data_IF_916216902864
#
_entry.id   IF_916216902864
#
_cell.length_a   1.000
_cell.length_b   1.000
_cell.length_c   1.000
_cell.angle_alpha   90.00
_cell.angle_beta   90.00
_cell.angle_gamma   90.00
#
_symmetry.space_group_name_H-M   'P 1'
#
loop_
_entity.id
_entity.type
_entity.pdbx_description
1 polymer ?
#
# COMPACT_ATOMS: atom_id res chain seq x y z
N UNK A 1 1.19 22.66 8.65
CA UNK A 1 0.24 21.43 8.73
C UNK A 1 0.38 20.91 10.10
N UNK A 2 -0.70 20.04 10.60
CA UNK A 2 -1.21 19.49 12.21
C UNK A 2 -0.44 18.08 12.21
N UNK A 3 0.13 18.19 12.93
CA UNK A 3 0.79 17.21 13.38
C UNK A 3 -0.15 15.80 14.26
N UNK A 4 -0.74 15.22 13.92
CA UNK A 4 -1.36 13.35 14.75
C UNK A 4 -0.27 12.61 14.97
N UNK A 5 -0.03 12.91 16.84
CA UNK A 5 0.51 12.27 17.26
C UNK A 5 -0.45 10.28 17.48
N UNK A 6 -0.90 10.22 16.09
CA UNK A 6 -1.21 8.55 15.68
C UNK A 6 -0.36 7.67 16.18
N UNK A 7 -0.82 6.84 16.65
CA UNK A 7 0.28 5.55 17.02
C UNK A 7 0.69 4.76 15.74
N UNK A 8 1.99 4.71 15.64
CA UNK A 8 2.67 3.95 14.54
C UNK A 8 2.14 2.48 14.49
N UNK A 9 1.47 1.98 13.41
CA UNK A 9 0.58 1.14 13.25
C UNK A 9 1.58 -0.26 13.23
N UNK A 10 1.75 -1.16 13.57
CA UNK A 10 2.10 -2.50 12.91
C UNK A 10 1.21 -3.23 12.27
N UNK A 11 1.66 -3.39 10.72
CA UNK A 11 1.38 -4.35 10.10
C UNK A 11 2.14 -5.67 9.61
N UNK A 12 1.30 -7.05 9.33
CA UNK A 12 1.69 -8.11 8.94
C UNK A 12 0.95 -8.41 7.99
N UNK A 13 2.04 -8.56 6.87
CA UNK A 13 1.55 -9.53 5.60
C UNK A 13 1.13 -10.96 5.92
N UNK A 14 0.19 -11.32 4.86
CA UNK A 14 -0.68 -13.08 5.26
C UNK A 14 -0.45 -13.47 3.90
N UNK A 15 -0.87 -13.14 2.68
CA UNK A 15 -0.92 -13.67 1.84
C UNK A 15 -1.48 -12.52 0.52
N UNK A 16 -0.53 -13.36 -1.01
CA UNK A 16 -1.52 -12.20 -1.87
C UNK A 16 -1.72 -13.51 -3.21
N UNK A 17 -3.05 -13.15 -3.74
CA UNK A 17 -3.71 -13.61 -4.78
C UNK A 17 -4.19 -13.55 -6.09
N UNK A 18 -4.43 -13.46 -7.01
CA UNK A 18 -4.51 -13.29 -8.49
C UNK A 18 -6.10 -12.45 -8.10
N UNK A 19 -6.18 -10.85 -8.38
CA UNK A 19 -7.80 -10.74 -8.36
C UNK A 19 -8.60 -11.10 -9.94
N UNK A 20 -9.52 -11.23 -10.14
CA UNK A 20 -10.56 -11.25 -11.13
C UNK A 20 -10.02 -10.45 -12.12
N UNK A 21 -10.15 -9.31 -12.11
CA UNK A 21 -9.70 -8.02 -13.05
C UNK A 21 -8.33 -7.90 -12.87
N UNK A 22 -7.88 -8.02 -14.50
CA UNK A 22 -6.47 -8.17 -15.13
C UNK A 22 -5.61 -7.07 -14.54
N UNK A 23 -4.32 -7.04 -13.69
CA UNK A 23 -3.36 -6.30 -13.26
C UNK A 23 -3.69 -6.38 -11.88
N UNK A 24 -4.65 -7.00 -11.39
CA UNK A 24 -4.87 -6.56 -10.24
C UNK A 24 -4.28 -7.98 -9.13
N UNK A 25 -4.45 -7.90 -7.56
CA UNK A 25 -3.78 -8.69 -6.87
C UNK A 25 -4.55 -8.79 -5.92
N UNK A 26 -5.71 -9.42 -4.93
CA UNK A 26 -6.09 -9.37 -3.96
C UNK A 26 -4.80 -9.33 -2.78
N UNK A 27 -4.68 -8.25 -1.80
CA UNK A 27 -3.19 -8.29 -0.96
C UNK A 27 -4.01 -8.51 0.50
N UNK A 28 -3.53 -9.45 1.11
CA UNK A 28 -3.98 -9.38 2.36
C UNK A 28 -3.24 -9.82 3.79
N UNK A 29 -3.14 -8.65 4.75
CA UNK A 29 -2.80 -7.88 5.76
C UNK A 29 -3.43 -7.64 7.17
N UNK A 30 -2.79 -8.09 8.18
CA UNK A 30 -3.35 -7.59 9.20
C UNK A 30 -2.87 -6.45 10.41
N UNK A 31 -3.49 -5.58 11.00
CA UNK A 31 -3.22 -4.27 11.68
C UNK A 31 -3.49 -4.55 13.16
N UNK A 32 -2.47 -4.30 14.29
CA UNK A 32 -2.91 -4.14 15.61
C UNK A 32 -3.77 -3.05 16.06
N UNK A 33 -3.86 -1.87 15.12
CA UNK A 33 -4.89 -1.10 15.16
C UNK A 33 -5.50 -1.33 14.44
N UNK A 34 -6.90 -0.78 14.38
CA UNK A 34 -8.15 0.06 13.15
C UNK A 34 -7.67 0.88 12.55
N UNK A 35 -7.53 0.89 11.26
CA UNK A 35 -7.49 1.85 10.62
C UNK A 35 -8.43 2.82 10.32
N UNK A 36 -9.82 2.49 10.67
CA UNK A 36 -10.86 3.52 10.53
C UNK A 36 -10.57 4.03 12.14
N UNK A 37 -9.81 4.08 12.79
CA UNK A 37 -9.81 4.60 14.03
C UNK A 37 -8.67 6.16 13.86
N UNK A 38 -7.60 5.81 13.25
CA UNK A 38 -6.84 6.42 12.68
C UNK A 38 -7.23 7.81 11.92
N UNK A 39 -8.39 7.14 10.48
CA UNK A 39 -9.26 7.93 9.88
C UNK A 39 -10.34 8.60 10.97
N UNK A 40 -10.78 7.86 11.73
CA UNK A 40 -11.76 8.95 12.00
C UNK A 40 -11.17 9.97 13.49
N UNK A 41 -10.07 9.99 14.04
CA UNK A 41 -9.11 10.58 14.96
C UNK A 41 -9.54 12.12 13.84
N UNK A 42 -9.26 12.06 12.79
CA UNK A 42 -8.69 13.43 12.16
C UNK A 42 -10.64 14.24 11.89
N UNK A 43 -11.32 14.04 12.85
CA UNK A 43 -12.81 14.15 12.69
C UNK A 43 -12.64 15.79 11.87
N UNK A 44 -13.73 15.78 11.20
CA UNK A 44 -14.31 17.16 10.57
C UNK A 44 -13.65 17.08 9.26
N UNK A 45 -13.02 15.85 8.26
CA UNK A 45 -11.94 16.00 6.99
C UNK A 45 -13.52 15.30 6.29
N UNK A 46 -13.35 16.29 5.10
CA UNK A 46 -14.74 15.87 4.14
C UNK A 46 -14.31 14.98 2.79
N UNK A 47 -12.77 14.87 2.83
CA UNK A 47 -11.91 14.26 2.01
C UNK A 47 -10.84 13.72 2.49
N UNK A 48 -10.65 12.11 3.28
CA UNK A 48 -9.50 11.29 3.63
C UNK A 48 -9.58 10.52 2.43
N UNK A 49 -8.65 10.09 2.18
CA UNK A 49 -8.26 8.59 1.16
C UNK A 49 -6.69 7.92 2.60
N UNK A 50 -7.52 6.36 2.03
CA UNK A 50 -6.95 5.22 2.32
C UNK A 50 -6.23 4.64 1.45
N UNK A 51 -5.49 3.96 1.24
CA UNK A 51 -4.20 2.80 0.81
C UNK A 51 -3.26 2.39 0.79
N UNK A 52 -3.04 0.94 0.81
CA UNK A 52 -1.87 0.61 0.44
C UNK A 52 -0.66 1.50 -0.82
N UNK A 53 0.31 1.62 -0.04
CA UNK A 53 1.42 2.34 -0.83
C UNK A 53 2.83 1.19 -0.82
N UNK A 54 3.55 0.61 -1.99
CA UNK A 54 4.50 -0.20 -1.74
C UNK A 54 5.92 0.81 -2.66
N UNK A 55 6.65 0.72 -2.32
CA UNK A 55 8.12 0.85 -3.18
C UNK A 55 8.79 0.18 -3.99
N UNK A 56 8.72 0.28 -4.96
CA UNK A 56 9.42 -0.09 -5.87
C UNK A 56 10.85 0.98 -6.34
N UNK A 57 11.00 1.46 -5.70
CA UNK A 57 12.34 2.14 -5.50
C UNK A 57 13.40 1.83 -4.69
N UNK A 58 14.75 1.72 -5.13
CA UNK A 58 15.70 1.64 -4.19
C UNK A 58 16.76 2.54 -3.71
N UNK A 59 17.35 3.36 -2.72
CA UNK A 59 16.27 3.17 -1.26
C UNK A 59 14.45 3.51 -1.41
N UNK A 60 13.75 2.66 -0.84
CA UNK A 60 12.29 3.32 -0.78
C UNK A 60 12.21 4.35 0.10
N UNK A 61 11.51 5.45 -0.45
CA UNK A 61 11.53 6.30 0.20
C UNK A 61 9.75 6.98 0.03
N UNK A 62 9.18 6.68 1.89
CA UNK A 62 7.93 7.15 1.73
C UNK A 62 7.78 8.63 2.74
N UNK A 63 7.25 9.64 1.50
CA UNK A 63 7.02 11.48 2.40
C UNK A 63 6.46 11.81 1.49
N UNK A 64 5.59 12.68 2.10
CA UNK A 64 4.36 13.51 1.52
C UNK A 64 5.11 14.18 0.25
N UNK A 65 5.90 14.95 -0.19
CA UNK A 65 6.59 15.89 -1.08
C UNK A 65 7.36 14.68 -2.16
N UNK A 66 7.57 13.03 -1.71
CA UNK A 66 7.91 12.36 -2.73
C UNK A 66 7.46 11.79 -3.49
N UNK A 67 7.51 11.52 -4.63
CA UNK A 67 6.72 10.87 -5.96
C UNK A 67 7.65 9.64 -6.13
N UNK A 68 6.46 8.61 -5.73
CA UNK A 68 7.01 6.86 -6.12
C UNK A 68 7.26 6.85 -7.73
N UNK A 69 7.90 6.76 -8.13
CA UNK A 69 7.88 6.36 -9.75
C UNK A 69 7.41 5.22 -10.19
N UNK A 70 7.93 4.05 -9.69
CA UNK A 70 7.28 2.83 -9.69
C UNK A 70 7.20 1.94 -8.37
N UNK A 71 5.89 1.84 -8.24
CA UNK A 71 4.56 1.73 -7.01
C UNK A 71 3.91 0.36 -7.25
N UNK A 72 3.96 -0.01 -6.00
CA UNK A 72 2.21 -0.73 -6.06
C UNK A 72 1.15 -0.30 -4.71
N UNK A 73 0.15 0.26 -5.21
CA UNK A 73 -1.00 0.49 -4.60
C UNK A 73 -2.10 -0.14 -4.56
N UNK A 74 -3.12 0.23 -3.34
CA UNK A 74 -4.19 -0.26 -3.53
C UNK A 74 -5.77 0.15 -2.40
N UNK A 75 -7.05 0.25 -2.81
CA UNK A 75 -7.10 0.72 -1.84
C UNK A 75 -7.75 -0.88 -1.32
N UNK A 76 -8.47 -0.18 0.31
CA UNK A 76 -8.34 -1.30 1.78
C UNK A 76 -9.86 -1.39 1.99
N UNK A 77 -10.09 -2.54 1.73
CA UNK A 77 -11.53 -3.23 2.05
C UNK A 77 -11.04 -3.66 3.89
N UNK A 78 -12.26 -3.54 4.41
CA UNK A 78 -11.48 -3.67 6.02
C UNK A 78 -12.46 -5.62 5.89
N UNK A 79 -11.63 -6.33 6.33
CA UNK A 79 -11.87 -7.82 6.15
C UNK A 79 -12.19 -9.03 7.33
N UNK A 80 -13.07 -8.26 8.48
CA UNK A 80 -13.17 -8.47 10.43
C UNK A 80 -11.56 -8.05 10.78
N UNK A 81 -12.14 -9.20 11.60
CA UNK A 81 -10.95 -9.34 12.87
C UNK A 81 -10.72 -10.76 13.45
N UNK A 82 -9.65 -10.92 13.81
CA UNK A 82 -9.28 -12.32 13.83
C UNK A 82 -7.61 -11.76 15.18
N UNK A 83 -7.93 -12.56 16.32
CA UNK A 83 -7.28 -13.02 17.09
C UNK A 83 -6.67 -11.49 17.86
N UNK A 84 -7.57 -10.59 17.88
CA UNK A 84 -7.47 -9.40 17.91
C UNK A 84 -6.85 -8.28 17.55
N UNK A 85 -6.43 -8.78 15.84
CA UNK A 85 -5.90 -8.01 15.09
C UNK A 85 -7.18 -7.53 13.77
N UNK A 86 -7.08 -6.21 13.17
CA UNK A 86 -8.40 -5.82 11.78
C UNK A 86 -7.62 -7.03 10.63
N UNK A 87 -8.55 -7.22 10.00
CA UNK A 87 -8.06 -7.84 8.62
C UNK A 87 -8.21 -6.85 7.84
N UNK A 88 -7.52 -6.80 6.81
CA UNK A 88 -7.56 -6.12 5.47
C UNK A 88 -7.28 -6.88 4.19
N UNK A 89 -7.81 -6.21 2.76
CA UNK A 89 -7.25 -6.97 1.80
C UNK A 89 -7.49 -5.35 0.94
N UNK A 90 -6.50 -5.11 0.07
CA UNK A 90 -6.42 -4.63 -0.71
C UNK A 90 -6.38 -5.07 -2.21
N UNK A 91 -7.31 -4.15 -2.48
CA UNK A 91 -7.51 -4.23 -3.96
C UNK A 91 -6.10 -3.67 -5.01
N UNK A 92 -5.13 -4.46 -5.04
CA UNK A 92 -4.01 -4.12 -5.13
C UNK A 92 -3.62 -3.96 -6.70
N UNK A 93 -3.01 -3.17 -7.35
CA UNK A 93 -1.82 -3.40 -8.61
C UNK A 93 -0.60 -2.85 -8.56
N UNK A 94 0.05 -2.67 -9.75
CA UNK A 94 1.33 -2.14 -9.32
C UNK A 94 1.51 -1.21 -10.79
N UNK A 95 1.77 -0.22 -10.42
CA UNK A 95 2.28 1.09 -11.62
C UNK A 95 3.43 1.96 -11.38
N UNK A 96 3.45 2.69 -12.67
CA UNK A 96 4.38 3.77 -12.87
C UNK A 96 3.98 4.88 -13.11
N UNK A 97 4.53 5.74 -12.29
CA UNK A 97 3.82 7.59 -12.57
C UNK A 97 4.21 7.93 -13.78
N UNK A 98 3.06 8.76 -14.08
CA UNK A 98 3.17 9.55 -15.51
C UNK A 98 2.62 10.91 -14.70
N UNK A 99 3.49 12.06 -15.69
CA UNK A 99 3.03 13.31 -15.66
C UNK A 99 3.08 13.90 -14.31
N UNK A 100 4.35 13.30 -14.22
CA UNK A 100 5.04 14.09 -12.75
C UNK A 100 3.99 13.86 -11.77
N UNK A 101 3.65 12.49 -11.31
CA UNK A 101 2.39 12.27 -10.11
C UNK A 101 1.32 12.75 -10.10
N UNK A 102 0.73 13.51 -11.43
CA UNK A 102 -0.84 13.31 -11.48
C UNK A 102 -1.48 12.32 -12.42
N UNK A 103 -0.99 11.43 -13.08
CA UNK A 103 -1.45 10.14 -13.61
C UNK A 103 -0.64 9.14 -12.86
N UNK A 104 -0.93 7.78 -13.32
CA UNK A 104 -0.25 6.29 -13.22
C UNK A 104 -0.10 5.43 -15.17
N UNK A 105 0.57 4.66 -15.25
CA UNK A 105 -0.14 3.48 -15.46
C UNK A 105 0.30 2.31 -15.31
N UNK A 106 -0.21 1.25 -15.55
CA UNK A 106 -0.34 -0.02 -15.07
C UNK A 106 1.14 -0.43 -15.51
N UNK A 107 1.98 -1.20 -14.50
CA UNK A 107 3.59 -1.83 -15.05
C UNK A 107 3.10 -2.96 -15.68
N UNK A 108 3.57 -3.74 -17.15
CA UNK A 108 3.41 -4.54 -17.66
C UNK A 108 3.99 -5.60 -17.33
N UNK A 109 3.89 -6.71 -17.13
CA UNK A 109 4.80 -8.10 -17.26
C UNK A 109 5.98 -8.51 -17.37
N UNK A 110 6.58 -7.24 -18.77
CA UNK A 110 8.05 -7.50 -18.87
C UNK A 110 8.98 -6.70 -17.87
N UNK A 111 8.07 -5.34 -17.46
CA UNK A 111 8.94 -4.69 -16.72
C UNK A 111 8.47 -4.91 -14.84
N UNK A 112 7.64 -5.55 -14.98
CA UNK A 112 7.07 -6.01 -13.19
C UNK A 112 8.77 -7.14 -13.13
N UNK A 113 8.75 -7.75 -14.27
CA UNK A 113 9.81 -8.55 -14.05
C UNK A 113 10.85 -8.36 -14.07
N UNK A 114 11.39 -7.43 -14.71
CA UNK A 114 12.68 -6.94 -14.83
C UNK A 114 12.76 -6.02 -13.29
N UNK A 115 12.10 -5.31 -12.92
CA UNK A 115 11.83 -4.28 -11.75
C UNK A 115 11.92 -5.40 -10.37
N UNK A 116 10.99 -6.43 -10.49
CA UNK A 116 11.14 -7.36 -8.79
C UNK A 116 11.96 -8.81 -8.82
N UNK A 117 12.17 -9.21 -10.34
CA UNK A 117 13.11 -10.34 -10.35
C UNK A 117 14.19 -10.84 -9.63
N UNK A 118 15.02 -9.12 -9.18
CA UNK A 118 16.14 -9.51 -8.26
C UNK A 118 16.05 -9.28 -6.85
N UNK A 119 14.59 -9.14 -6.59
CA UNK A 119 14.35 -8.75 -4.93
C UNK A 119 13.91 -9.51 -4.47
N UNK A 120 14.12 -10.14 -3.03
CA UNK A 120 13.70 -10.49 -2.01
C UNK A 120 12.34 -10.06 -1.90
N UNK A 121 12.04 -9.10 -1.55
CA UNK A 121 10.89 -8.10 -0.87
C UNK A 121 10.70 -6.72 -1.19
N UNK A 122 10.06 -5.77 -1.12
CA UNK A 122 9.24 -4.58 -1.44
C UNK A 122 8.87 -4.49 0.37
N UNK A 123 9.24 -3.25 0.30
CA UNK A 123 8.71 -2.41 1.80
C UNK A 123 7.14 -1.82 1.26
N UNK A 124 6.13 -1.99 1.92
CA UNK A 124 4.78 -1.53 1.87
C UNK A 124 3.99 -1.19 2.83
N UNK A 125 3.08 0.36 2.83
CA UNK A 125 3.16 0.62 3.95
C UNK A 125 1.26 1.25 3.78
N UNK A 126 0.79 1.66 4.91
CA UNK A 126 -0.64 1.76 4.58
C UNK A 126 -0.21 3.73 4.76
N UNK A 127 -1.01 4.34 3.57
CA UNK A 127 -0.83 5.69 3.96
C UNK A 127 -2.38 5.91 3.87
N UNK A 128 -2.13 7.33 5.15
CA UNK A 128 -3.29 7.85 5.10
C UNK A 128 -3.49 9.38 5.51
N UNK A 129 -4.09 9.85 3.99
CA UNK A 129 -4.66 11.26 3.70
C UNK A 129 -4.99 12.10 4.20
N UNK A 130 -4.98 13.36 4.25
CA UNK A 130 -6.68 14.24 4.59
C UNK A 130 -6.20 15.55 4.43
N UNK A 131 -6.95 16.15 3.89
CA UNK A 131 -6.92 17.88 3.51
C UNK A 131 -6.74 18.65 4.76
N UNK A 132 -5.11 19.07 4.95
CA UNK A 132 -4.77 20.07 5.79
C UNK A 132 -3.90 19.32 6.95
N UNK A 133 -3.50 18.22 7.26
CA UNK A 133 -2.95 17.44 8.25
C UNK A 133 -2.19 16.98 7.13
N UNK A 134 -1.11 16.22 7.40
CA UNK A 134 0.38 15.64 7.26
C UNK A 134 0.18 14.06 6.82
N UNK A 135 0.54 13.72 5.96
CA UNK A 135 -0.05 11.95 5.79
C UNK A 135 0.33 11.14 6.63
N UNK A 136 -0.57 10.31 7.65
CA UNK A 136 -0.35 9.42 8.12
C UNK A 136 0.61 8.52 7.02
N UNK A 137 1.59 7.54 7.83
CA UNK A 137 2.47 6.26 7.54
C UNK A 137 2.89 5.35 8.47
N UNK A 138 1.94 4.35 8.35
CA UNK A 138 2.05 3.10 9.20
C UNK A 138 3.75 2.67 9.42
N UNK A 139 4.04 2.02 10.19
CA UNK A 139 5.45 0.20 10.18
C UNK A 139 5.28 0.10 8.97
N UNK A 140 6.57 -0.09 8.52
CA UNK A 140 6.77 -0.68 6.71
C UNK A 140 6.43 -2.10 6.94
N UNK A 141 5.79 -2.77 5.86
CA UNK A 141 5.58 -4.50 5.83
C UNK A 141 6.25 -4.75 4.70
N UNK A 142 6.81 -6.17 4.35
CA UNK A 142 7.82 -6.39 3.41
C UNK A 142 6.95 -7.54 2.65
N UNK A 143 6.20 -7.33 1.38
CA UNK A 143 5.74 -7.95 0.83
C UNK A 143 6.52 -9.24 -0.15
N UNK A 144 6.55 -10.16 0.02
CA UNK A 144 7.40 -11.22 -0.49
C UNK A 144 7.66 -11.78 -1.84
N UNK A 145 8.80 -11.49 -2.90
CA UNK A 145 8.57 -11.26 -4.06
C UNK A 145 8.48 -12.86 -4.73
N UNK A 146 8.57 -13.61 -3.64
CA UNK A 146 8.45 -15.32 -3.91
C UNK A 146 7.19 -15.48 -4.36
N UNK A 147 6.35 -14.77 -3.78
CA UNK A 147 4.76 -15.06 -3.53
C UNK A 147 4.20 -14.18 -5.04
N UNK A 148 4.70 -13.07 -5.16
CA UNK A 148 4.48 -12.19 -6.49
C UNK A 148 4.61 -12.80 -7.55
N UNK A 149 6.09 -12.90 -7.70
CA UNK A 149 6.56 -13.22 -9.48
C UNK A 149 5.95 -14.38 -9.67
N UNK A 150 5.25 -15.26 -8.98
CA UNK A 150 4.76 -16.69 -9.94
C UNK A 150 3.39 -15.70 -10.50
N UNK A 151 2.76 -15.07 -9.70
CA UNK A 151 1.32 -14.29 -10.05
C UNK A 151 1.76 -13.50 -11.28
N UNK A 152 2.35 -13.38 -11.36
CA UNK A 152 3.03 -11.85 -12.10
C UNK A 152 2.92 -12.82 -13.51
N UNK A 153 4.02 -13.98 -13.55
CA UNK A 153 4.02 -14.68 -14.78
C UNK A 153 2.92 -15.75 -15.49
N UNK A 154 2.59 -16.22 -14.78
CA UNK A 154 1.36 -17.01 -15.14
C UNK A 154 0.28 -15.84 -16.88
#
# INVERSE_FOLDING_TARGET
MKDTSDPLVDLRYSHIEKAPQPDYFYLYFSSDISLDSILSRSKGISRASEGLECSLEQPAVFEMNHVIASFGAGHLDRDGSVDGRFMYKANFFFGETADEGGTYRYLRRERLVELLGARSSIPCKVKISALGYKAYYSKSFSLPMAEVLPLVLE
#
